data_IF_882492929697
#
_entry.id   IF_882492929697
#
_cell.length_a   1.000
_cell.length_b   1.000
_cell.length_c   1.000
_cell.angle_alpha   90.00
_cell.angle_beta   90.00
_cell.angle_gamma   90.00
#
_symmetry.space_group_name_H-M   'P 1'
#
loop_
_entity.id
_entity.type
_entity.pdbx_description
1 polymer ?
#
# COMPACT_ATOMS: atom_id res chain seq x y z
N UNK A 1 1.38 7.47 22.30
CA UNK A 1 1.68 6.15 22.11
C UNK A 1 0.96 5.53 22.54
N UNK A 2 1.07 4.41 21.92
CA UNK A 2 0.26 3.30 22.27
C UNK A 2 1.14 1.87 22.29
N UNK A 3 1.30 1.07 23.14
CA UNK A 3 1.77 0.01 23.31
C UNK A 3 0.89 -1.65 23.03
N UNK A 4 1.97 -2.57 22.53
CA UNK A 4 1.19 -3.96 22.15
C UNK A 4 1.94 -4.87 22.82
N UNK A 5 1.56 -5.25 23.79
CA UNK A 5 2.30 -6.32 25.00
C UNK A 5 1.50 -8.07 24.21
N UNK A 6 2.96 -8.99 23.77
CA UNK A 6 2.94 -9.88 23.69
C UNK A 6 3.20 -11.09 24.99
N UNK A 7 2.56 -11.66 25.30
CA UNK A 7 2.84 -12.77 26.57
C UNK A 7 3.25 -13.88 25.68
N UNK A 8 4.48 -14.60 26.20
CA UNK A 8 4.38 -15.90 26.09
C UNK A 8 5.76 -16.91 26.93
N UNK A 9 6.04 -17.53 26.80
CA UNK A 9 7.12 -18.78 27.92
C UNK A 9 8.33 -18.63 27.26
N UNK A 10 8.50 -18.31 25.77
CA UNK A 10 9.84 -18.41 25.30
C UNK A 10 10.20 -17.01 24.08
N UNK A 11 10.11 -15.91 25.32
CA UNK A 11 10.61 -14.46 24.67
C UNK A 11 11.79 -15.06 23.41
N UNK A 12 12.88 -15.49 23.99
CA UNK A 12 14.43 -15.50 23.00
C UNK A 12 13.82 -16.21 21.89
N UNK A 13 13.26 -16.95 22.00
CA UNK A 13 12.69 -17.79 20.16
C UNK A 13 11.65 -16.83 19.58
N UNK A 14 11.46 -15.59 20.28
CA UNK A 14 9.25 -15.18 19.24
C UNK A 14 10.45 -14.18 18.83
N UNK A 15 10.65 -12.86 19.47
CA UNK A 15 11.64 -12.01 19.24
C UNK A 15 11.96 -11.43 18.36
N UNK A 16 12.95 -12.75 17.45
CA UNK A 16 13.31 -12.95 16.34
C UNK A 16 12.40 -13.19 15.27
N UNK A 17 11.44 -13.99 15.52
CA UNK A 17 10.84 -14.40 14.43
C UNK A 17 9.63 -13.68 14.35
N UNK A 18 9.29 -12.82 15.07
CA UNK A 18 8.12 -11.27 15.36
C UNK A 18 9.04 -10.42 14.13
N UNK A 19 10.08 -9.62 14.65
CA UNK A 19 11.08 -9.12 13.65
C UNK A 19 11.56 -9.41 11.97
N UNK A 20 11.84 -10.97 11.98
CA UNK A 20 11.74 -11.65 10.46
C UNK A 20 9.85 -11.18 10.12
N UNK A 21 9.10 -11.58 10.75
CA UNK A 21 7.79 -11.44 10.10
C UNK A 21 7.42 -9.32 9.58
N UNK A 22 7.89 -8.93 10.56
CA UNK A 22 7.12 -7.08 10.26
C UNK A 22 8.48 -7.09 8.88
N UNK A 23 9.43 -7.37 8.91
CA UNK A 23 10.74 -6.90 7.73
C UNK A 23 9.86 -7.98 6.71
N UNK A 24 9.37 -8.95 6.36
CA UNK A 24 9.02 -9.44 5.12
C UNK A 24 7.51 -9.02 4.59
N UNK A 25 6.91 -9.11 6.05
CA UNK A 25 5.73 -7.92 5.36
C UNK A 25 5.90 -6.53 4.95
N UNK A 26 7.13 -6.19 5.09
CA UNK A 26 7.46 -4.88 4.65
C UNK A 26 7.93 -4.94 3.04
N UNK A 27 8.61 -5.72 3.23
CA UNK A 27 9.08 -6.15 1.75
C UNK A 27 8.11 -6.80 0.78
N UNK A 28 6.89 -7.08 1.41
CA UNK A 28 6.09 -7.71 0.32
C UNK A 28 5.46 -6.34 -0.46
N UNK A 29 4.87 -5.55 0.52
CA UNK A 29 3.71 -4.46 0.69
C UNK A 29 5.09 -3.58 -0.30
N UNK A 30 6.31 -3.15 -0.20
CA UNK A 30 7.19 -2.32 -0.99
C UNK A 30 6.87 -2.99 -2.42
N UNK A 31 7.31 -4.56 -2.59
CA UNK A 31 6.90 -5.19 -3.68
C UNK A 31 5.27 -4.81 -4.17
N UNK A 32 4.62 -5.02 -3.42
CA UNK A 32 3.08 -4.65 -4.36
C UNK A 32 2.83 -3.14 -4.34
N UNK A 33 3.39 -2.21 -3.74
CA UNK A 33 3.57 -0.79 -3.90
C UNK A 33 4.52 -0.31 -5.50
N UNK A 34 5.28 -0.86 -5.56
CA UNK A 34 5.84 -0.68 -6.39
C UNK A 34 5.39 -1.56 -8.12
N UNK A 35 4.45 -2.42 -7.91
CA UNK A 35 3.67 -2.96 -8.83
C UNK A 35 2.81 -2.15 -9.48
N UNK A 36 2.10 -2.26 -8.01
CA UNK A 36 0.41 -0.84 -8.31
C UNK A 36 0.86 0.39 -8.77
N UNK A 37 2.21 1.29 -8.76
CA UNK A 37 2.62 2.20 -8.91
C UNK A 37 3.15 2.12 -10.69
N UNK A 38 3.74 0.86 -11.14
CA UNK A 38 3.89 0.98 -12.62
C UNK A 38 2.44 0.80 -13.63
N UNK A 39 1.50 0.06 -12.72
CA UNK A 39 0.60 -0.27 -13.44
C UNK A 39 -0.38 1.49 -13.36
N UNK A 40 -0.52 2.07 -12.34
CA UNK A 40 -0.64 3.17 -12.63
C UNK A 40 -0.20 4.38 -13.70
N UNK A 41 0.81 4.35 -13.78
CA UNK A 41 2.02 4.75 -14.74
C UNK A 41 1.61 4.24 -16.13
N UNK A 42 1.15 3.19 -16.42
CA UNK A 42 0.97 2.71 -17.92
C UNK A 42 -0.65 3.41 -17.83
N UNK A 43 -1.50 3.45 -17.30
CA UNK A 43 -2.39 4.52 -17.49
C UNK A 43 -2.67 5.36 -17.62
N UNK A 44 -1.57 6.13 -17.26
CA UNK A 44 -1.12 7.74 -17.62
C UNK A 44 -0.50 8.07 -18.55
N UNK A 45 0.45 7.14 -18.81
CA UNK A 45 0.89 7.15 -20.37
C UNK A 45 -0.12 7.04 -21.35
N UNK A 46 -1.07 5.85 -21.22
CA UNK A 46 -1.54 5.27 -22.30
C UNK A 46 -3.08 6.21 -22.68
N UNK A 47 -3.16 7.43 -21.87
CA UNK A 47 -4.13 8.09 -21.95
C UNK A 47 -3.66 10.03 -21.90
N UNK A 48 -2.76 9.96 -21.95
CA UNK A 48 -1.54 10.98 -21.68
C UNK A 48 -2.20 12.05 -20.41
N UNK A 49 -2.15 11.26 -19.51
CA UNK A 49 -3.30 11.91 -18.26
C UNK A 49 -2.99 11.86 -16.97
N UNK A 50 -2.23 12.47 -15.68
CA UNK A 50 -1.51 11.94 -14.69
C UNK A 50 -2.90 11.57 -14.07
N UNK A 51 -2.51 10.73 -12.80
CA UNK A 51 -3.56 10.17 -11.92
C UNK A 51 -4.51 11.19 -10.95
N UNK A 52 -4.07 12.19 -11.49
CA UNK A 52 -4.56 13.80 -10.35
C UNK A 52 -5.57 14.12 -11.03
N UNK A 53 -5.07 14.53 -12.12
CA UNK A 53 -5.80 14.96 -13.63
C UNK A 53 -7.18 13.90 -13.82
N UNK A 54 -7.05 12.76 -14.19
CA UNK A 54 -8.30 11.56 -13.95
C UNK A 54 -9.21 11.77 -13.06
N UNK A 55 -8.88 11.96 -11.62
CA UNK A 55 -9.50 11.82 -10.44
C UNK A 55 -10.33 12.87 -11.05
N UNK A 56 -9.93 14.63 -11.02
CA UNK A 56 -10.46 15.76 -11.20
C UNK A 56 -11.11 15.04 -12.45
N UNK A 57 -11.64 14.75 -13.29
CA UNK A 57 -12.87 14.54 -14.57
C UNK A 57 -13.35 13.61 -13.67
N UNK A 58 -13.19 12.34 -13.41
CA UNK A 58 -14.31 11.78 -12.52
C UNK A 58 -14.94 12.60 -11.78
N UNK A 59 -14.50 13.17 -10.87
CA UNK A 59 -15.41 14.15 -10.39
C UNK A 59 -16.42 15.49 -11.08
N UNK A 60 -15.84 15.62 -11.69
CA UNK A 60 -16.51 16.42 -12.97
C UNK A 60 -17.49 16.01 -13.63
N UNK A 61 -17.52 14.67 -13.51
CA UNK A 61 -18.74 13.45 -14.48
C UNK A 61 -18.83 13.35 -15.32
N UNK A 62 -16.83 13.09 -15.70
CA UNK A 62 -16.32 11.78 -16.85
C UNK A 62 -16.79 10.68 -16.51
N UNK A 63 -17.70 10.20 -17.61
CA UNK A 63 -18.48 8.74 -17.47
C UNK A 63 -17.48 7.25 -16.91
N UNK A 64 -17.77 6.93 -16.15
CA UNK A 64 -16.74 5.66 -15.60
C UNK A 64 -17.13 4.41 -16.31
N UNK A 65 -18.06 4.17 -17.32
CA UNK A 65 -18.39 3.35 -17.84
C UNK A 65 -17.16 2.26 -18.51
N UNK A 66 -16.11 3.06 -18.53
CA UNK A 66 -14.98 2.58 -19.39
C UNK A 66 -13.88 1.95 -18.23
N UNK A 67 -14.09 0.22 -18.56
CA UNK A 67 -13.60 -0.58 -17.45
C UNK A 67 -11.80 -0.17 -16.99
N UNK A 68 -11.33 0.20 -17.87
CA UNK A 68 -9.74 0.72 -17.76
C UNK A 68 -9.91 2.37 -16.96
N UNK A 69 -10.88 2.83 -16.67
CA UNK A 69 -11.09 4.03 -15.48
C UNK A 69 -11.83 3.24 -14.12
N UNK A 70 -12.35 2.50 -14.50
CA UNK A 70 -12.20 1.43 -13.10
C UNK A 70 -11.40 1.16 -12.48
N UNK A 71 -10.33 -0.18 -13.48
CA UNK A 71 -9.38 -0.27 -12.85
C UNK A 71 -8.72 0.98 -12.31
N UNK A 72 -8.37 1.82 -12.98
CA UNK A 72 -7.17 2.60 -12.59
C UNK A 72 -7.54 3.93 -11.29
N UNK A 73 -9.24 3.60 -10.65
CA UNK A 73 -9.58 4.22 -9.53
C UNK A 73 -9.20 3.24 -8.95
N UNK A 74 -9.10 2.08 -9.10
CA UNK A 74 -9.08 0.26 -7.91
C UNK A 74 -7.65 1.16 -7.61
N UNK A 75 -6.56 0.73 -8.89
CA UNK A 75 -5.31 0.95 -8.70
C UNK A 75 -5.06 1.74 -7.55
N UNK A 76 -5.28 2.98 -8.27
CA UNK A 76 -5.14 3.97 -6.96
C UNK A 76 -5.43 4.09 -5.28
N UNK A 77 -6.57 3.39 -5.52
CA UNK A 77 -7.06 3.60 -4.04
C UNK A 77 -6.42 2.06 -3.04
N UNK A 78 -5.75 1.56 -4.09
CA UNK A 78 -5.04 -0.11 -3.41
C UNK A 78 -3.61 0.44 -2.63
N UNK A 79 -3.23 1.37 -3.92
CA UNK A 79 -1.74 1.68 -3.63
C UNK A 79 -2.28 2.77 -2.84
N UNK A 80 -2.76 3.68 -2.35
CA UNK A 80 -3.16 4.15 -1.33
C UNK A 80 -3.24 3.61 -0.16
N UNK A 81 -3.91 2.62 -0.07
CA UNK A 81 -4.22 1.44 1.30
C UNK A 81 -2.68 0.97 1.69
N UNK A 82 -1.87 0.01 0.57
CA UNK A 82 -0.77 -0.19 0.88
C UNK A 82 0.39 0.44 1.03
N UNK A 83 0.46 1.93 0.92
CA UNK A 83 1.13 2.98 1.34
C UNK A 83 1.12 3.33 2.79
N UNK A 84 -0.18 3.62 3.33
CA UNK A 84 -0.93 3.04 4.46
C UNK A 84 -0.07 2.23 5.46
N UNK A 85 -0.35 0.98 5.09
CA UNK A 85 -0.32 -0.28 5.62
C UNK A 85 1.02 0.01 6.29
N UNK A 86 2.15 0.08 5.03
CA UNK A 86 3.59 0.40 5.20
C UNK A 86 4.08 1.28 6.11
N UNK A 87 3.62 2.26 5.98
CA UNK A 87 3.83 3.28 7.05
C UNK A 87 3.87 3.02 8.32
N UNK A 88 2.28 2.37 8.66
CA UNK A 88 2.27 1.75 9.98
C UNK A 88 2.92 1.06 10.48
N UNK A 89 3.27 -0.21 9.50
CA UNK A 89 4.45 -1.35 9.90
C UNK A 89 5.87 -0.55 10.08
N UNK A 90 5.99 0.51 8.98
CA UNK A 90 7.66 0.91 9.40
C UNK A 90 8.03 1.77 10.53
N UNK A 91 6.80 1.93 11.32
CA UNK A 91 6.85 2.94 11.80
C UNK A 91 6.68 1.93 13.90
N UNK A 92 7.04 0.82 13.32
CA UNK A 92 6.85 -0.01 14.42
C UNK A 92 7.95 0.07 14.74
N UNK A 93 8.36 -0.23 16.10
CA UNK A 93 9.47 -0.49 16.91
C UNK A 93 9.49 -1.81 18.23
N UNK A 94 10.43 -2.45 18.02
CA UNK A 94 9.99 -3.67 18.73
C UNK A 94 11.00 -3.05 19.85
N UNK A 95 10.69 -3.05 20.74
CA UNK A 95 11.53 -3.09 21.96
C UNK A 95 12.21 -4.42 22.79
N UNK A 96 13.13 -4.86 22.44
CA UNK A 96 13.80 -6.36 23.17
C UNK A 96 14.20 -6.32 24.88
#
# INVERSE_FOLDING_TARGET
MAEIVIRTGKSESIMPVLDSAIRNQLKLLKTSINRTKSRISSFEQKYSMSTEQFIQKIREGMDDDNLEFVEWLGETKILKRLEEEYKELEGLRICL
#
